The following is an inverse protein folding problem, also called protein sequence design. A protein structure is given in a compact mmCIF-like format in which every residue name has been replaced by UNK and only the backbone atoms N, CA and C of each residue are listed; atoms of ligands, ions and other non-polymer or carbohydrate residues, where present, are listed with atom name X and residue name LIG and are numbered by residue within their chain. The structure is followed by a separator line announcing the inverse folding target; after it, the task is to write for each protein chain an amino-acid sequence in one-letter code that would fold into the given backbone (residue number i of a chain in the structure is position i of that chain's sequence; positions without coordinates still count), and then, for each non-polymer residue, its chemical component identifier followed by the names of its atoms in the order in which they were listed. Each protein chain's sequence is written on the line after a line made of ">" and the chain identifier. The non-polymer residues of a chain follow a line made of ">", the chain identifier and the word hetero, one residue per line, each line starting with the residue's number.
data_IF_429122041616
#
_entry.id   IF_429122041616
#
_cell.length_a   1.000
_cell.length_b   1.000
_cell.length_c   1.000
_cell.angle_alpha   90.00
_cell.angle_beta   90.00
_cell.angle_gamma   90.00
#
_symmetry.space_group_name_H-M   'P 1'
#
loop_
_entity.id
_entity.type
_entity.pdbx_description
1 polymer ?
#
# COMPACT_ATOMS: atom_id res chain seq x y z
N UNK A 1 -12.52 -15.23 6.36
CA UNK A 1 -11.75 -15.15 7.05
C UNK A 1 -10.28 -16.32 6.78
N UNK A 2 -9.12 -15.94 7.35
CA UNK A 2 -7.93 -16.92 7.02
C UNK A 2 -6.89 -15.84 6.21
N UNK A 3 -6.17 -16.39 4.83
CA UNK A 3 -4.76 -16.13 4.41
C UNK A 3 -5.78 -15.84 2.68
N UNK A 4 -6.14 -14.70 2.15
CA UNK A 4 -6.10 -14.49 0.73
C UNK A 4 -5.09 -13.73 0.08
N UNK A 5 -4.68 -14.53 -1.62
CA UNK A 5 -3.65 -14.03 -2.37
C UNK A 5 -4.44 -14.04 -3.56
N UNK A 6 -3.62 -12.38 -4.27
CA UNK A 6 -3.94 -12.26 -5.40
C UNK A 6 -5.06 -11.07 -5.05
N UNK A 7 -5.46 -10.80 -3.96
CA UNK A 7 -6.94 -9.98 -3.71
C UNK A 7 -6.49 -8.47 -4.50
N UNK A 8 -7.63 -8.62 -5.20
CA UNK A 8 -7.25 -6.78 -5.73
C UNK A 8 -7.67 -5.72 -4.62
N UNK A 9 -6.68 -4.32 -5.02
CA UNK A 9 -6.57 -3.57 -3.79
C UNK A 9 -8.01 -2.67 -3.77
N UNK A 10 -9.15 -3.10 -4.96
CA UNK A 10 -10.39 -2.54 -4.62
C UNK A 10 -11.15 -3.05 -3.87
N UNK A 11 -11.32 -4.57 -3.82
CA UNK A 11 -11.69 -5.79 -3.11
C UNK A 11 -11.50 -5.65 -1.66
N UNK A 12 -9.82 -5.34 -1.44
CA UNK A 12 -9.64 -5.13 0.09
C UNK A 12 -10.21 -3.86 0.52
N UNK A 13 -10.45 -2.71 -0.18
CA UNK A 13 -11.12 -1.98 0.27
C UNK A 13 -12.25 -1.48 0.52
N UNK A 14 -13.04 -2.02 -0.40
CA UNK A 14 -14.44 -2.43 -0.45
C UNK A 14 -15.25 -3.40 0.57
N UNK A 15 -13.92 -4.33 1.58
CA UNK A 15 -14.79 -4.73 2.64
C UNK A 15 -14.67 -3.51 3.48
N UNK A 16 -15.94 -3.12 4.33
CA UNK A 16 -15.90 -2.07 5.31
C UNK A 16 -16.68 -2.80 7.09
N UNK A 17 -16.96 -4.12 6.63
CA UNK A 17 -17.37 -4.97 7.45
C UNK A 17 -15.79 -5.55 8.42
N UNK A 18 -14.69 -4.79 8.51
CA UNK A 18 -13.62 -5.31 9.23
C UNK A 18 -13.00 -4.27 8.91
N UNK A 19 -12.17 -4.25 10.42
CA UNK A 19 -11.26 -2.89 10.85
C UNK A 19 -9.81 -3.37 10.27
N UNK A 20 -9.11 -2.11 9.57
CA UNK A 20 -8.09 -2.15 9.41
C UNK A 20 -7.03 -1.10 9.97
N UNK A 21 -5.92 -1.07 9.87
CA UNK A 21 -4.88 -0.17 10.56
C UNK A 21 -5.02 0.91 11.10
N UNK A 22 -5.11 1.62 9.46
CA UNK A 22 -5.58 3.00 8.68
C UNK A 22 -6.96 3.18 9.23
N UNK A 23 -8.08 2.84 10.00
CA UNK A 23 -9.08 2.77 10.53
C UNK A 23 -9.27 2.98 11.67
N UNK A 24 -8.38 2.04 12.63
CA UNK A 24 -7.32 1.83 13.79
C UNK A 24 -6.60 2.93 14.46
N UNK A 25 -5.67 4.15 13.35
CA UNK A 25 -5.16 5.24 13.58
C UNK A 25 -5.88 6.29 13.55
N UNK A 26 -7.34 6.00 13.07
CA UNK A 26 -8.47 7.35 13.07
C UNK A 26 -8.85 7.34 14.64
N UNK A 27 -9.38 6.40 15.35
CA UNK A 27 -9.49 6.26 16.65
C UNK A 27 -8.65 7.02 17.60
N UNK A 28 -7.49 7.11 17.29
CA UNK A 28 -6.35 7.38 18.21
C UNK A 28 -6.91 9.15 18.09
N UNK A 29 -7.25 9.72 16.89
CA UNK A 29 -7.98 11.03 17.23
C UNK A 29 -8.73 10.80 17.98
N UNK A 30 -10.01 10.32 18.06
CA UNK A 30 -11.62 10.44 18.20
C UNK A 30 -12.04 9.18 17.28
N UNK A 31 -13.18 8.45 18.43
CA UNK A 31 -13.81 7.64 17.72
C UNK A 31 -15.24 8.44 16.97
N UNK A 32 -15.35 9.87 16.83
CA UNK A 32 -15.86 10.32 15.62
C UNK A 32 -15.34 10.20 14.80
N UNK A 33 -14.13 10.22 14.22
CA UNK A 33 -13.16 10.27 13.11
C UNK A 33 -13.05 8.66 12.43
N UNK A 34 -13.31 7.82 13.39
CA UNK A 34 -13.07 6.17 13.14
C UNK A 34 -14.26 5.81 12.35
N UNK A 35 -15.65 6.30 13.44
CA UNK A 35 -16.83 6.79 12.41
C UNK A 35 -17.01 6.75 11.27
N UNK A 36 -16.36 8.16 11.08
CA UNK A 36 -16.81 9.11 9.51
C UNK A 36 -15.42 7.98 8.81
N UNK A 37 -14.73 7.72 9.18
CA UNK A 37 -13.72 6.99 8.25
C UNK A 37 -14.16 5.72 7.72
N UNK A 38 -15.18 4.63 7.87
CA UNK A 38 -16.05 3.93 7.76
C UNK A 38 -17.09 3.85 6.50
N UNK A 39 -17.63 5.27 6.99
CA UNK A 39 -18.45 5.77 5.82
C UNK A 39 -18.35 6.31 4.82
N UNK A 40 -16.52 7.53 4.39
CA UNK A 40 -16.20 7.78 3.87
C UNK A 40 -15.52 7.53 3.12
N UNK A 41 -15.60 7.75 1.96
CA UNK A 41 -14.22 6.80 0.70
C UNK A 41 -12.92 8.30 1.11
N UNK A 42 -11.91 7.69 1.39
CA UNK A 42 -10.48 8.65 1.13
C UNK A 42 -10.31 8.95 -0.02
N UNK A 43 -10.45 10.08 -0.19
CA UNK A 43 -9.71 10.97 -1.23
C UNK A 43 -8.49 10.67 -1.62
N UNK A 44 -7.49 10.34 -2.55
CA UNK A 44 -6.52 9.72 -2.67
C UNK A 44 -5.46 11.16 -3.41
N UNK A 45 -4.68 11.46 -2.69
CA UNK A 45 -3.73 12.42 -2.89
C UNK A 45 -2.89 11.65 -3.46
N UNK A 46 -1.80 12.70 -3.80
CA UNK A 46 -0.39 12.25 -5.00
C UNK A 46 0.55 12.03 -4.41
N UNK A 47 0.66 11.57 -3.51
CA UNK A 47 1.62 10.68 -2.00
C UNK A 47 1.23 9.70 -2.26
N UNK A 48 -0.08 10.00 -1.87
CA UNK A 48 -0.62 7.99 -1.99
C UNK A 48 -0.42 7.14 -3.67
N UNK A 49 -0.98 8.01 -4.13
CA UNK A 49 -0.76 7.37 -5.88
C UNK A 49 0.78 7.07 -5.94
N UNK A 50 1.45 7.94 -5.54
CA UNK A 50 3.09 7.52 -5.63
C UNK A 50 2.99 6.84 -5.14
N UNK A 51 3.10 6.40 -3.63
CA UNK A 51 3.02 5.36 -3.08
C UNK A 51 2.67 3.89 -3.79
N UNK A 52 1.23 3.72 -4.35
CA UNK A 52 0.32 3.01 -4.82
C UNK A 52 1.27 2.04 -6.10
N UNK A 53 1.82 3.39 -7.17
CA UNK A 53 2.83 3.21 -7.88
C UNK A 53 4.14 2.47 -7.74
N UNK A 54 5.03 2.84 -7.12
CA UNK A 54 6.28 2.61 -6.07
C UNK A 54 5.89 1.12 -5.76
N UNK A 55 4.58 0.72 -5.04
CA UNK A 55 4.71 -0.51 -4.46
C UNK A 55 4.11 -1.31 -5.85
N UNK A 56 3.75 -1.21 -6.96
CA UNK A 56 3.21 -1.96 -7.77
C UNK A 56 4.90 -2.37 -8.55
N UNK A 57 5.39 -1.80 -8.47
CA UNK A 57 6.89 -1.57 -9.30
C UNK A 57 7.90 -2.26 -8.71
N UNK A 58 7.77 -1.86 -7.22
CA UNK A 58 8.93 -2.89 -6.35
C UNK A 58 8.54 -4.14 -6.29
N UNK A 59 7.13 -4.80 -5.81
CA UNK A 59 6.53 -5.70 -5.28
C UNK A 59 6.18 -6.67 -6.77
N UNK A 60 5.42 -6.00 -7.67
CA UNK A 60 5.05 -6.65 -8.29
C UNK A 60 4.91 -6.44 -10.13
N UNK A 61 6.66 -6.47 -10.18
CA UNK A 61 6.72 -5.91 -11.06
C UNK A 61 6.28 -6.67 -12.81
N UNK A 62 5.87 -8.14 -12.20
CA UNK A 62 5.30 -8.73 -13.74
C UNK A 62 3.70 -8.12 -14.27
N UNK A 63 3.21 -7.77 -13.38
CA UNK A 63 1.80 -7.30 -13.55
C UNK A 63 1.71 -5.71 -13.59
N UNK A 64 2.68 -4.72 -13.48
CA UNK A 64 2.95 -3.68 -13.53
C UNK A 64 2.25 -2.92 -14.60
N UNK A 65 2.67 -3.39 -15.74
CA UNK A 65 1.79 -2.38 -16.97
C UNK A 65 0.50 -2.89 -17.33
N UNK A 66 0.37 -3.73 -16.64
CA UNK A 66 -1.37 -4.35 -16.97
C UNK A 66 -2.14 -3.05 -15.59
N UNK A 67 -1.30 -3.03 -14.95
CA UNK A 67 -2.51 -2.25 -13.94
C UNK A 67 -1.87 -0.45 -13.32
N UNK A 68 -1.04 -0.33 -13.94
CA UNK A 68 -0.38 1.23 -14.04
C UNK A 68 -0.15 1.65 -15.75
N UNK A 69 -0.67 2.82 -16.09
CA UNK A 69 -0.36 3.50 -17.20
C UNK A 69 0.47 4.74 -16.82
N UNK A 70 1.40 5.16 -17.38
CA UNK A 70 2.04 6.67 -17.65
C UNK A 70 1.67 7.75 -18.35
N UNK A 71 1.34 8.24 -18.17
CA UNK A 71 0.68 9.91 -18.42
C UNK A 71 1.65 10.70 -19.02
N UNK A 72 1.90 10.95 -20.03
CA UNK A 72 2.82 12.63 -20.30
C UNK A 72 2.39 13.58 -19.45
N UNK A 73 2.46 14.67 -19.35
CA UNK A 73 2.02 15.69 -18.71
C UNK A 73 1.19 16.62 -19.75
N UNK A 74 0.32 17.26 -19.90
CA UNK A 74 -0.63 17.64 -20.36
C UNK A 74 -1.14 19.25 -20.01
N UNK A 75 -1.36 19.73 -20.85
CA UNK A 75 -1.91 21.46 -20.66
C UNK A 75 -3.31 21.02 -20.98
N UNK A 76 -4.05 20.39 -19.32
CA UNK A 76 -5.41 20.73 -19.34
C UNK A 76 -6.08 22.24 -19.66
N UNK A 77 -5.65 22.86 -19.75
CA UNK A 77 -6.64 24.04 -20.02
C UNK A 77 -6.56 24.41 -21.66
N UNK A 78 -6.11 23.89 -22.03
CA UNK A 78 -6.59 23.90 -23.93
C UNK A 78 -6.86 23.12 -24.50
N UNK A 79 -7.79 23.37 -25.63
CA UNK A 79 -8.41 22.23 -26.11
C UNK A 79 -7.88 20.90 -26.68
N UNK A 80 -6.44 20.76 -27.10
CA UNK A 80 -5.45 19.75 -27.57
C UNK A 80 -5.60 19.31 -26.36
N UNK A 81 -5.04 19.97 -25.22
CA UNK A 81 -4.57 18.90 -24.23
C UNK A 81 -5.50 18.51 -23.61
N UNK A 82 -6.91 18.72 -23.69
CA UNK A 82 -7.84 18.18 -23.40
C UNK A 82 -8.20 17.02 -23.97
N UNK A 83 -8.15 17.12 -25.20
CA UNK A 83 -8.66 16.10 -26.08
C UNK A 83 -7.62 14.93 -25.77
N UNK A 84 -6.70 15.15 -25.64
CA UNK A 84 -5.24 14.45 -25.45
C UNK A 84 -5.19 13.88 -23.99
N UNK A 85 -5.73 14.43 -23.07
CA UNK A 85 -5.84 13.94 -21.70
C UNK A 85 -6.66 13.10 -21.83
N UNK A 86 -7.46 12.94 -22.49
CA UNK A 86 -9.14 11.97 -22.83
C UNK A 86 -8.10 11.00 -23.77
N UNK A 87 -7.61 10.84 -24.76
CA UNK A 87 -6.85 10.23 -25.63
C UNK A 87 -6.53 9.10 -24.62
N UNK A 88 -5.26 9.69 -23.69
CA UNK A 88 -4.79 8.98 -22.85
C UNK A 88 -6.09 7.90 -21.92
N UNK A 89 -7.16 8.71 -21.00
CA UNK A 89 -7.79 7.85 -20.50
C UNK A 89 -8.25 6.25 -21.17
N UNK A 90 -8.63 6.52 -21.94
CA UNK A 90 -8.93 5.66 -22.99
C UNK A 90 -7.90 4.57 -23.36
N UNK A 91 -6.87 5.40 -23.47
CA UNK A 91 -5.97 3.94 -23.61
C UNK A 91 -5.30 3.04 -22.22
N UNK A 92 -5.54 4.09 -21.14
CA UNK A 92 -5.17 3.08 -19.99
C UNK A 92 -6.19 2.27 -19.73
N UNK A 93 -7.12 2.11 -20.38
CA UNK A 93 -8.57 1.08 -20.07
C UNK A 93 -8.42 0.29 -18.81
N UNK A 94 -8.68 1.68 -17.76
CA UNK A 94 -8.95 1.20 -16.46
C UNK A 94 -7.84 1.12 -15.62
N UNK A 95 -7.04 1.13 -16.28
CA UNK A 95 -5.22 0.98 -15.32
C UNK A 95 -5.28 2.14 -14.63
N UNK A 96 -4.48 2.01 -13.45
CA UNK A 96 -3.93 3.83 -12.65
C UNK A 96 -3.37 4.29 -13.29
N UNK A 97 -3.58 4.95 -13.55
CA UNK A 97 -2.90 6.71 -14.01
C UNK A 97 -2.10 7.24 -13.84
N UNK A 98 -0.66 7.75 -14.12
CA UNK A 98 -0.17 8.41 -13.18
C UNK A 98 1.24 8.62 -14.28
N UNK A 99 1.68 10.21 -13.63
CA UNK A 99 3.09 11.03 -14.19
C UNK A 99 3.95 10.34 -14.83
N UNK A 100 4.38 10.39 -16.17
CA UNK A 100 5.23 9.98 -16.68
C UNK A 100 6.51 10.29 -16.21
N UNK A 101 6.67 11.36 -15.42
CA UNK A 101 8.14 11.60 -15.07
C UNK A 101 8.83 11.06 -13.97
N UNK A 102 7.38 10.51 -12.94
CA UNK A 102 7.68 9.98 -11.97
C UNK A 102 8.43 8.44 -12.43
N UNK A 103 8.23 7.78 -13.25
CA UNK A 103 9.32 6.47 -14.06
C UNK A 103 10.51 6.73 -13.58
N UNK A 104 11.67 7.37 -14.12
CA UNK A 104 13.16 7.50 -13.60
C UNK A 104 13.11 7.46 -12.18
N UNK A 105 12.87 8.28 -11.42
CA UNK A 105 12.26 8.62 -9.81
C UNK A 105 12.13 6.96 -9.48
N UNK A 106 11.28 6.66 -9.51
CA UNK A 106 10.52 5.12 -9.47
C UNK A 106 11.57 4.29 -9.62
N UNK A 107 12.03 3.44 -10.94
CA UNK A 107 13.24 2.75 -11.09
C UNK A 107 14.39 2.84 -10.19
N UNK A 108 14.83 4.34 -10.22
CA UNK A 108 15.75 4.47 -8.98
C UNK A 108 15.98 4.38 -7.52
N UNK A 109 14.60 4.03 -7.32
CA UNK A 109 14.28 3.70 -5.66
C UNK A 109 14.60 2.27 -5.87
N UNK A 110 13.85 1.70 -6.65
CA UNK A 110 13.41 0.25 -6.98
C UNK A 110 14.99 -0.51 -6.94
N UNK A 111 15.91 0.38 -7.98
CA UNK A 111 17.34 -0.59 -8.13
C UNK A 111 18.11 -0.29 -6.58
N UNK A 112 17.99 0.70 -6.33
CA UNK A 112 18.72 1.21 -4.76
C UNK A 112 17.79 0.05 -3.83
N UNK A 113 16.75 -0.66 -3.90
CA UNK A 113 16.23 -1.18 -2.76
C UNK A 113 17.07 -2.90 -3.17
N UNK A 114 16.97 -2.96 -4.46
CA UNK A 114 17.36 -4.13 -4.86
C UNK A 114 19.16 -4.42 -4.45
N UNK A 115 19.88 -3.57 -4.89
CA UNK A 115 21.22 -3.23 -4.21
C UNK A 115 21.84 -2.98 -3.31
N UNK A 116 20.82 -3.07 -2.19
CA UNK A 116 20.57 -3.10 -0.79
C UNK A 116 20.74 -4.42 0.12
N UNK A 117 21.77 -4.70 0.49
CA UNK A 117 21.95 -6.15 1.20
C UNK A 117 20.77 -7.01 1.64
N UNK A 118 20.22 -6.32 2.79
CA UNK A 118 19.17 -6.65 3.26
C UNK A 118 17.96 -6.88 2.64
N UNK A 119 17.77 -5.18 2.26
CA UNK A 119 16.20 -5.26 1.02
C UNK A 119 16.21 -6.86 0.05
N UNK A 120 17.43 -6.77 -0.47
CA UNK A 120 17.27 -7.87 -1.41
C UNK A 120 17.25 -9.06 -1.37
N UNK A 121 17.60 -9.14 0.47
CA UNK A 121 17.65 -10.71 0.62
C UNK A 121 15.91 -10.93 0.85
N UNK A 122 15.35 -9.76 1.52
CA UNK A 122 14.12 -10.19 1.99
C UNK A 122 12.81 -9.68 1.05
N UNK A 123 13.51 -9.50 0.18
CA UNK A 123 12.32 -9.10 -1.15
C UNK A 123 12.45 -9.90 -2.33
N UNK A 124 13.68 -11.13 -2.19
CA UNK A 124 14.21 -11.90 -2.79
C UNK A 124 12.91 -13.63 -3.51
N UNK A 125 12.85 -13.15 -2.21
CA UNK A 125 12.01 -14.69 -1.86
C UNK A 125 10.42 -14.10 -1.15
N UNK A 126 9.39 -14.31 -1.40
CA UNK A 126 7.59 -13.85 -1.04
C UNK A 126 7.03 -13.75 -2.07
N UNK A 127 5.72 -13.61 -1.35
CA UNK A 127 4.71 -13.15 -1.53
C UNK A 127 3.96 -11.54 -1.45
N UNK A 128 3.47 -10.86 -2.39
CA UNK A 128 2.73 -9.56 -2.61
C UNK A 128 1.50 -9.37 -2.15
N UNK A 129 1.27 -8.25 -1.72
CA UNK A 129 0.18 -8.44 -1.28
C UNK A 129 -0.90 -9.40 -0.93
N UNK A 130 -0.26 -9.75 0.24
CA UNK A 130 -1.30 -10.89 1.00
C UNK A 130 -2.12 -10.33 1.76
N UNK A 131 -3.31 -11.09 1.79
CA UNK A 131 -4.47 -9.78 2.82
C UNK A 131 -4.97 -11.07 3.61
N UNK A 132 -4.58 -10.95 5.07
CA UNK A 132 -5.30 -11.51 5.82
C UNK A 132 -7.04 -11.35 6.84
N UNK A 133 -7.51 -11.79 7.31
CA UNK A 133 -8.77 -11.72 8.04
C UNK A 133 -8.59 -12.54 9.02
N UNK A 134 -9.60 -11.71 10.18
CA UNK A 134 -9.53 -13.04 11.38
C UNK A 134 -10.50 -12.07 12.39
N UNK A 135 -11.08 -13.06 13.19
CA UNK A 135 -11.64 -12.42 14.08
C UNK A 135 -11.15 -12.13 15.79
N UNK A 136 -11.23 -10.69 15.85
CA UNK A 136 -10.30 -10.92 17.50
C UNK A 136 -10.80 -11.05 18.45
N UNK A 137 -9.92 -12.39 19.16
CA UNK A 137 -10.66 -12.99 20.26
C UNK A 137 -11.17 -12.43 21.88
N UNK A 138 -10.40 -11.36 21.83
CA UNK A 138 -11.01 -10.30 23.01
C UNK A 138 -12.50 -9.84 22.56
N UNK A 139 -12.20 -9.07 21.44
CA UNK A 139 -13.37 -8.17 21.17
C UNK A 139 -14.78 -8.70 20.14
N UNK A 140 -14.28 -9.83 19.47
CA UNK A 140 -15.56 -10.44 18.34
C UNK A 140 -15.61 -9.44 17.50
N UNK A 141 -14.39 -8.20 17.05
CA UNK A 141 -14.43 -7.50 16.16
C UNK A 141 -13.70 -8.11 15.28
N UNK A 142 -14.34 -8.23 13.80
CA UNK A 142 -13.80 -8.62 12.08
C UNK A 142 -12.41 -7.66 11.79
N UNK A 143 -11.33 -7.94 11.97
CA UNK A 143 -10.19 -7.24 11.24
C UNK A 143 -9.62 -8.19 9.91
N UNK A 144 -8.81 -6.65 9.51
CA UNK A 144 -8.32 -7.04 8.10
C UNK A 144 -6.42 -6.33 8.23
N UNK A 145 -5.58 -7.41 7.43
CA UNK A 145 -4.77 -6.37 7.55
C UNK A 145 -4.16 -6.96 5.79
N UNK A 146 -3.62 -6.40 5.03
CA UNK A 146 -2.57 -6.40 3.64
C UNK A 146 -1.30 -6.28 4.11
N UNK A 147 -0.73 -7.16 3.69
CA UNK A 147 0.77 -7.27 3.80
C UNK A 147 1.59 -7.11 2.93
N UNK A 148 2.60 -6.05 2.57
CA UNK A 148 2.99 -5.78 1.25
C UNK A 148 3.85 -6.83 0.48
N UNK A 149 4.85 -7.02 1.46
CA UNK A 149 5.70 -8.33 1.38
C UNK A 149 5.74 -9.14 2.37
N UNK A 150 5.48 -10.64 2.28
CA UNK A 150 5.80 -11.76 3.36
C UNK A 150 6.61 -12.44 3.03
N UNK A 151 8.01 -12.51 3.67
CA UNK A 151 8.91 -13.26 2.96
C UNK A 151 9.17 -14.76 3.81
N UNK A 152 9.23 -15.79 3.33
CA UNK A 152 9.05 -16.57 3.78
C UNK A 152 7.89 -16.57 5.07
N UNK A 153 7.96 -17.73 6.41
CA UNK A 153 6.76 -18.03 7.05
C UNK A 153 6.88 -16.87 7.83
N UNK A 154 7.98 -16.11 8.67
CA UNK A 154 7.67 -15.27 9.70
C UNK A 154 8.30 -13.74 9.21
N UNK A 155 8.47 -13.38 8.29
CA UNK A 155 9.21 -12.36 7.97
C UNK A 155 8.27 -11.23 7.35
N UNK A 156 7.65 -9.92 7.83
CA UNK A 156 6.90 -9.35 7.03
C UNK A 156 7.71 -7.77 6.79
N UNK A 157 7.16 -7.41 5.36
CA UNK A 157 8.13 -6.46 5.11
C UNK A 157 7.35 -5.03 4.55
N UNK A 158 7.60 -4.16 5.11
CA UNK A 158 6.07 -2.76 4.71
C UNK A 158 6.88 -1.93 4.14
N UNK A 159 6.57 -1.40 2.97
CA UNK A 159 7.07 -0.78 1.90
C UNK A 159 6.39 1.02 2.09
N UNK A 160 7.59 2.19 2.88
CA UNK A 160 7.39 3.37 2.93
C UNK A 160 7.97 4.16 2.02
N UNK A 161 7.35 4.92 1.41
CA UNK A 161 7.60 6.08 0.82
C UNK A 161 7.99 7.23 1.68
N UNK A 162 9.27 8.02 1.72
CA UNK A 162 8.81 9.20 2.57
C UNK A 162 9.85 10.42 1.86
N UNK A 163 9.87 11.49 2.14
CA UNK A 163 10.33 12.71 1.77
C UNK A 163 12.22 12.61 2.21
N UNK A 164 12.14 12.40 3.67
CA UNK A 164 13.66 12.04 4.15
C UNK A 164 13.49 10.60 4.66
N UNK A 165 14.18 10.22 4.41
CA UNK A 165 14.57 8.86 4.94
C UNK A 165 15.96 8.55 5.18
N UNK A 166 16.61 9.62 6.14
CA UNK A 166 17.78 9.90 7.22
C UNK A 166 16.77 8.89 7.87
N UNK A 167 17.90 8.33 9.13
CA UNK A 167 17.63 7.82 10.61
C UNK A 167 16.45 8.38 11.34
N UNK A 168 16.74 9.72 11.53
CA UNK A 168 16.42 10.96 12.56
C UNK A 168 14.65 11.18 11.13
N UNK A 169 14.70 11.54 10.09
CA UNK A 169 13.66 11.67 8.99
C UNK A 169 12.26 10.41 9.14
N UNK A 170 13.13 9.55 9.18
CA UNK A 170 12.41 7.82 8.89
C UNK A 170 11.70 7.72 10.19
N UNK A 171 12.97 8.42 11.76
CA UNK A 171 11.82 7.79 12.99
C UNK A 171 10.78 8.50 13.16
N UNK A 172 10.63 9.85 12.76
CA UNK A 172 9.83 11.08 12.58
C UNK A 172 8.83 10.27 11.89
N UNK A 173 9.08 9.75 10.80
CA UNK A 173 7.86 9.67 10.32
C UNK A 173 7.08 8.29 10.86
N UNK A 174 7.93 7.28 11.39
CA UNK A 174 7.49 6.40 11.89
C UNK A 174 6.16 6.94 13.14
N UNK A 175 6.86 7.95 13.96
CA UNK A 175 6.26 7.87 15.46
C UNK A 175 4.71 8.85 14.60
N UNK A 176 5.12 9.57 14.05
CA UNK A 176 3.76 11.17 13.56
C UNK A 176 2.77 9.46 12.11
N UNK A 177 3.10 8.76 12.06
CA UNK A 177 2.12 8.02 10.96
C UNK A 177 1.47 6.61 11.70
N UNK A 178 2.41 6.29 12.78
CA UNK A 178 2.03 5.26 14.05
C UNK A 178 2.24 4.19 13.09
N UNK A 179 3.55 3.84 12.21
CA UNK A 179 3.59 2.72 12.17
C UNK A 179 3.68 1.47 13.00
N UNK A 180 4.24 1.82 13.78
CA UNK A 180 3.87 0.70 15.50
C UNK A 180 2.73 0.56 15.12
N UNK A 181 1.59 0.82 15.17
CA UNK A 181 0.43 0.33 15.25
C UNK A 181 0.54 -0.58 13.91
N UNK A 182 0.54 -0.36 13.23
CA UNK A 182 0.47 -0.90 11.59
C UNK A 182 1.20 -2.35 12.13
N UNK A 183 2.93 -2.02 12.76
CA UNK A 183 3.20 -3.14 12.37
C UNK A 183 3.16 -4.18 13.89
N UNK A 184 2.45 -3.96 14.84
CA UNK A 184 1.53 -4.97 15.87
C UNK A 184 0.38 -5.27 15.36
N UNK A 185 -0.63 -4.89 14.62
CA UNK A 185 -1.61 -5.20 13.86
C UNK A 185 -1.36 -6.24 12.91
N UNK A 186 -0.51 -6.24 12.20
CA UNK A 186 0.49 -7.43 10.85
C UNK A 186 0.88 -8.41 11.51
N UNK A 187 1.77 -8.31 12.72
CA UNK A 187 2.27 -9.19 13.20
C UNK A 187 0.88 -10.12 14.10
N UNK A 188 0.12 -9.37 15.13
CA UNK A 188 -1.17 -10.21 15.51
C UNK A 188 -2.20 -10.56 14.34
N UNK A 189 -2.39 -10.17 13.02
CA UNK A 189 -3.53 -10.84 12.03
C UNK A 189 -2.22 -12.04 11.76
N UNK A 190 -0.62 -12.16 11.61
CA UNK A 190 -0.33 -13.12 11.23
C UNK A 190 -0.11 -14.29 12.53
N UNK A 191 -0.22 -14.30 13.25
CA UNK A 191 -0.52 -14.97 14.47
C UNK A 191 -1.37 -15.93 14.61
N UNK A 192 -2.80 -14.69 14.55
CA UNK A 192 -3.97 -15.58 14.75
C UNK A 192 -4.58 -16.15 13.21
N UNK A 193 -3.85 -16.41 12.36
CA UNK A 193 -4.85 -16.78 11.45
C UNK A 193 -3.43 -18.08 11.07
N UNK A 194 -1.66 -17.80 11.56
CA UNK A 194 -1.12 -19.20 11.53
C UNK A 194 -1.06 -19.42 12.55
N UNK A 195 -1.25 -19.43 13.98
CA UNK A 195 -0.39 -19.52 15.36
C UNK A 195 0.41 -18.73 15.03
N UNK A 196 1.86 -18.77 14.35
CA UNK A 196 3.12 -18.64 14.75
C UNK A 196 3.16 -17.13 14.40
N UNK A 197 3.92 -16.62 15.58
CA UNK A 197 4.79 -15.09 15.62
C UNK A 197 5.74 -14.67 14.78
N UNK A 198 5.44 -13.56 13.78
CA UNK A 198 6.31 -13.44 12.69
C UNK A 198 7.53 -12.86 13.47
N UNK A 199 8.69 -12.70 13.07
CA UNK A 199 10.18 -12.34 13.57
C UNK A 199 10.32 -10.73 13.04
#
# INVERSE_FOLDING_TARGET
>A
LGITRGMASDDYHAERSAVSSSQLKRMLVSPAHFMCGLNEPEESTEAMLFGTVLHGRMLESDSFKARFFATPKVNRQTKEGKALAEGYRVEAAGRTMFPADWLAGIERIVDNARMHDKARVILGTGEAEVALAWIDPETGIKCKIRIDWWHGTRTLADVKSALDVTRDGFSKACARMHYALSAAMYCEGVLQVTGEEPE
#
